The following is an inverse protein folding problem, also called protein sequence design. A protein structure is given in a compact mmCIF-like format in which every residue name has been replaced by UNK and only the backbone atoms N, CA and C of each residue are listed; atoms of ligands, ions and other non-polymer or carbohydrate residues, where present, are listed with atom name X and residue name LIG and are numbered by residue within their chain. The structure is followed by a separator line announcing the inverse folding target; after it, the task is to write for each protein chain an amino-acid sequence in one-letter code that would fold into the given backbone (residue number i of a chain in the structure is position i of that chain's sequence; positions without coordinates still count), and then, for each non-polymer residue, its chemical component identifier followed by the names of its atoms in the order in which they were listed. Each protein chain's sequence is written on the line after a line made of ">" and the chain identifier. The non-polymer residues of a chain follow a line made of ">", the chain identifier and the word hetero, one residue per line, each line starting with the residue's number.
data_IF_902777137553
#
_entry.id   IF_902777137553
#
_cell.length_a   1.000
_cell.length_b   1.000
_cell.length_c   1.000
_cell.angle_alpha   90.00
_cell.angle_beta   90.00
_cell.angle_gamma   90.00
#
_symmetry.space_group_name_H-M   'P 1'
#
loop_
_entity.id
_entity.type
_entity.pdbx_description
1 polymer ?
#
# COMPACT_ATOMS: atom_id res chain seq x y z
N UNK A 1 -27.11 10.91 -15.50
CA UNK A 1 -27.29 11.64 -14.06
C UNK A 1 -26.25 11.41 -13.25
N UNK A 2 -25.81 12.28 -12.34
CA UNK A 2 -24.77 12.15 -11.22
C UNK A 2 -25.82 11.09 -10.33
N UNK A 3 -25.51 9.82 -9.39
CA UNK A 3 -26.36 9.65 -8.17
C UNK A 3 -25.48 10.16 -7.11
N UNK A 4 -26.60 11.20 -6.27
CA UNK A 4 -26.55 12.05 -5.54
C UNK A 4 -25.82 10.83 -4.18
N UNK A 5 -24.87 10.92 -3.64
CA UNK A 5 -24.23 10.24 -2.44
C UNK A 5 -25.66 10.13 -1.41
N UNK A 6 -25.69 8.92 -0.81
CA UNK A 6 -27.07 9.30 0.11
C UNK A 6 -26.59 9.87 1.35
N UNK A 7 -27.48 11.01 1.48
CA UNK A 7 -27.50 11.93 2.96
C UNK A 7 -27.14 10.57 4.17
N UNK A 8 -25.99 11.10 4.66
CA UNK A 8 -25.59 10.16 5.93
C UNK A 8 -26.07 10.66 7.08
N UNK A 9 -27.50 9.87 7.20
CA UNK A 9 -27.86 10.53 8.81
C UNK A 9 -26.89 10.67 9.96
N UNK A 10 -26.92 11.81 10.53
CA UNK A 10 -25.64 12.38 11.36
C UNK A 10 -25.85 11.78 12.78
N UNK A 11 -27.04 11.38 13.11
CA UNK A 11 -27.10 10.76 14.90
C UNK A 11 -26.66 9.19 15.00
N UNK A 12 -25.47 8.78 14.30
CA UNK A 12 -25.61 7.40 15.28
C UNK A 12 -25.56 6.99 16.81
N UNK A 13 -25.73 6.46 17.63
CA UNK A 13 -25.73 5.93 18.80
C UNK A 13 -24.53 5.03 19.18
N UNK A 14 -23.98 4.93 20.52
CA UNK A 14 -22.90 3.77 20.73
C UNK A 14 -23.66 2.66 20.00
N UNK A 15 -22.27 1.93 19.67
CA UNK A 15 -22.81 0.75 18.84
C UNK A 15 -23.31 0.57 17.78
N UNK A 16 -23.90 1.06 17.58
CA UNK A 16 -24.91 1.53 15.76
C UNK A 16 -23.94 1.54 14.63
N UNK A 17 -24.04 0.76 13.67
CA UNK A 17 -23.36 0.85 12.35
C UNK A 17 -23.53 1.74 11.45
N UNK A 18 -22.55 2.78 11.32
CA UNK A 18 -22.16 3.55 10.45
C UNK A 18 -22.44 3.22 8.95
N UNK A 19 -23.09 4.00 8.06
CA UNK A 19 -22.65 3.57 6.63
C UNK A 19 -21.17 3.55 5.95
N UNK A 20 -21.68 1.85 5.50
CA UNK A 20 -20.53 1.92 4.68
C UNK A 20 -20.14 2.58 4.07
N UNK A 21 -18.36 3.36 4.10
CA UNK A 21 -17.93 4.32 3.24
C UNK A 21 -17.76 4.08 1.66
N UNK A 22 -17.69 4.77 1.08
CA UNK A 22 -17.47 4.27 -0.44
C UNK A 22 -15.83 3.99 -0.44
N UNK A 23 -15.35 3.27 -1.51
CA UNK A 23 -13.81 3.22 -2.12
C UNK A 23 -13.52 4.13 -2.39
N UNK A 24 -12.53 4.50 -2.12
CA UNK A 24 -11.19 5.49 -3.07
C UNK A 24 -11.86 6.89 -2.77
N UNK A 25 -13.09 7.31 -1.87
CA UNK A 25 -13.40 8.69 -1.60
C UNK A 25 -13.20 9.10 -0.08
N UNK A 26 -12.32 8.80 0.21
CA UNK A 26 -11.52 9.12 1.89
C UNK A 26 -11.75 10.23 2.40
N UNK A 27 -12.03 11.50 1.20
CA UNK A 27 -11.81 12.89 1.70
C UNK A 27 -13.37 13.46 2.11
N UNK A 28 -14.44 12.58 1.66
CA UNK A 28 -15.57 12.66 2.31
C UNK A 28 -15.62 12.66 3.35
N UNK A 29 -14.89 11.92 4.60
CA UNK A 29 -15.05 11.37 6.02
C UNK A 29 -14.66 12.53 6.40
N UNK A 30 -15.10 12.42 7.57
CA UNK A 30 -14.45 13.77 8.61
C UNK A 30 -13.58 13.85 9.16
N UNK A 31 -13.12 12.08 9.78
CA UNK A 31 -12.07 11.71 10.50
C UNK A 31 -11.34 10.20 9.69
N UNK A 32 -10.94 10.57 8.32
CA UNK A 32 -10.06 9.54 7.69
C UNK A 32 -9.33 9.02 8.12
N UNK A 33 -8.14 9.34 8.94
CA UNK A 33 -7.29 8.17 9.53
C UNK A 33 -7.93 7.23 11.06
N UNK A 34 -8.99 7.99 11.59
CA UNK A 34 -9.63 7.28 12.49
C UNK A 34 -9.94 5.92 12.03
N UNK A 35 -10.61 5.97 10.86
CA UNK A 35 -11.17 4.43 9.74
C UNK A 35 -10.32 3.52 9.69
N UNK A 36 -8.57 4.00 9.35
CA UNK A 36 -7.80 3.38 8.81
C UNK A 36 -7.28 2.98 10.42
N UNK A 37 -7.14 3.75 11.16
CA UNK A 37 -6.41 3.10 12.53
C UNK A 37 -7.46 1.83 13.11
N UNK A 38 -8.77 1.64 13.09
CA UNK A 38 -9.77 1.11 13.10
C UNK A 38 -9.12 0.08 12.55
N UNK A 39 -9.68 -0.19 11.28
CA UNK A 39 -8.66 -1.04 10.33
C UNK A 39 -7.94 -1.16 11.28
N UNK A 40 -6.56 -1.38 11.10
CA UNK A 40 -5.43 -1.71 11.80
C UNK A 40 -5.59 -2.21 12.68
N UNK A 41 -5.48 -1.89 13.61
CA UNK A 41 -6.12 -2.31 15.35
C UNK A 41 -7.17 -3.67 14.93
N UNK A 42 -8.38 -3.86 14.11
CA UNK A 42 -8.48 -5.50 13.74
C UNK A 42 -8.40 -6.00 13.01
N UNK A 43 -7.14 -5.76 12.16
CA UNK A 43 -6.48 -6.44 11.72
C UNK A 43 -5.31 -7.32 12.64
N UNK A 44 -4.82 -6.16 13.20
CA UNK A 44 -4.19 -6.84 14.66
C UNK A 44 -4.80 -7.88 15.22
N UNK A 45 -5.66 -7.39 15.73
CA UNK A 45 -6.47 -8.35 16.39
C UNK A 45 -6.83 -9.73 15.65
N UNK A 46 -7.39 -10.27 14.60
CA UNK A 46 -6.99 -11.18 13.55
C UNK A 46 -5.87 -11.51 13.52
N UNK A 47 -4.98 -11.35 13.23
CA UNK A 47 -3.70 -11.37 13.20
C UNK A 47 -3.13 -12.64 14.55
N UNK A 48 -3.87 -11.68 15.96
CA UNK A 48 -3.13 -12.27 16.76
C UNK A 48 -4.70 -13.31 17.23
N UNK A 49 -5.65 -13.48 17.17
CA UNK A 49 -6.51 -14.30 17.07
C UNK A 49 -6.21 -15.61 16.26
N UNK A 50 -5.91 -15.55 15.40
CA UNK A 50 -5.07 -16.54 14.38
C UNK A 50 -4.45 -17.91 15.42
N UNK A 51 -3.20 -16.62 15.75
CA UNK A 51 -2.13 -17.36 16.53
C UNK A 51 -2.45 -17.49 17.94
N UNK A 52 -3.86 -17.33 18.75
CA UNK A 52 -4.06 -18.03 19.80
C UNK A 52 -5.09 -19.11 20.07
N UNK A 53 -5.53 -19.52 18.56
CA UNK A 53 -7.11 -20.22 18.53
C UNK A 53 -7.63 -19.88 18.79
N UNK A 54 -8.39 -18.59 18.78
CA UNK A 54 -9.09 -17.87 19.07
C UNK A 54 -10.69 -18.04 18.11
N UNK A 55 -10.19 -18.36 16.74
CA UNK A 55 -10.97 -18.36 15.57
C UNK A 55 -11.11 -19.56 15.12
N UNK A 56 -11.09 -20.78 16.17
CA UNK A 56 -11.32 -21.96 16.20
C UNK A 56 -9.84 -22.79 16.06
N UNK A 57 -9.67 -23.88 16.16
CA UNK A 57 -8.17 -24.79 16.52
C UNK A 57 -8.12 -25.19 15.00
N UNK A 58 -8.74 -25.99 13.73
CA UNK A 58 -8.69 -25.57 12.37
C UNK A 58 -8.59 -24.92 11.65
N UNK A 59 -8.49 -23.47 12.20
CA UNK A 59 -8.06 -22.17 11.06
C UNK A 59 -7.21 -21.97 10.55
N UNK A 60 -5.85 -22.38 11.19
CA UNK A 60 -4.75 -22.27 10.15
C UNK A 60 -4.40 -23.17 9.75
N UNK A 61 -4.88 -24.38 9.65
CA UNK A 61 -5.00 -25.37 8.81
C UNK A 61 -5.82 -25.48 7.08
N UNK A 62 -7.08 -24.86 7.63
CA UNK A 62 -8.03 -24.32 6.37
C UNK A 62 -7.64 -23.55 5.98
N UNK A 63 -6.74 -22.64 5.96
CA UNK A 63 -6.15 -21.36 5.42
C UNK A 63 -4.84 -21.38 5.58
N UNK A 64 -4.08 -22.59 5.15
CA UNK A 64 -2.49 -22.96 4.81
C UNK A 64 -1.61 -21.36 4.34
N UNK A 65 -0.37 -21.22 4.65
CA UNK A 65 0.14 -20.40 3.97
C UNK A 65 0.46 -20.37 2.68
N UNK A 66 0.17 -19.58 1.87
CA UNK A 66 0.28 -19.50 0.37
C UNK A 66 2.06 -19.89 0.07
N UNK A 67 1.94 -20.65 -0.90
CA UNK A 67 3.18 -20.93 -2.47
C UNK A 67 4.01 -19.80 -2.40
N UNK A 68 4.80 -19.26 -2.41
CA UNK A 68 5.69 -17.86 -2.42
C UNK A 68 4.71 -17.78 -4.23
N UNK A 69 4.52 -16.50 -4.24
CA UNK A 69 4.07 -15.79 -5.42
C UNK A 69 4.74 -16.59 -6.44
N UNK A 70 4.33 -16.39 -7.63
CA UNK A 70 5.17 -16.89 -8.78
C UNK A 70 5.48 -15.35 -9.13
N UNK A 71 6.77 -15.42 -9.30
CA UNK A 71 7.54 -14.48 -9.88
C UNK A 71 7.25 -14.00 -10.99
N UNK A 72 6.32 -12.80 -11.23
CA UNK A 72 5.89 -12.04 -12.89
C UNK A 72 7.33 -11.02 -13.12
N UNK A 73 7.54 -11.15 -13.97
CA UNK A 73 8.72 -10.21 -15.03
C UNK A 73 7.26 -9.00 -15.31
N UNK A 74 7.01 -8.16 -14.42
CA UNK A 74 6.13 -7.00 -14.54
C UNK A 74 6.34 -6.08 -15.75
N UNK A 75 7.77 -6.66 -16.62
CA UNK A 75 8.50 -5.89 -17.72
C UNK A 75 8.46 -4.41 -17.61
N UNK A 76 8.71 -3.39 -16.03
CA UNK A 76 8.50 -2.57 -15.98
C UNK A 76 9.45 -1.78 -17.10
N UNK A 77 10.30 -1.86 -17.17
CA UNK A 77 11.53 -1.27 -18.38
C UNK A 77 10.17 -0.74 -19.51
N UNK A 78 9.24 -1.87 -20.01
CA UNK A 78 8.45 -1.41 -20.75
C UNK A 78 6.97 -0.63 -20.31
N UNK A 79 6.48 -0.62 -19.00
CA UNK A 79 5.59 -0.09 -18.42
C UNK A 79 5.99 1.72 -17.90
N UNK A 80 7.38 2.05 -17.56
CA UNK A 80 7.68 3.10 -16.97
C UNK A 80 7.13 4.44 -17.74
N UNK A 81 7.76 4.10 -19.27
CA UNK A 81 6.99 4.65 -20.15
C UNK A 81 5.63 5.29 -20.54
N UNK A 82 4.96 4.53 -20.30
CA UNK A 82 3.56 4.68 -20.33
C UNK A 82 2.89 5.41 -18.95
N UNK A 83 3.29 4.86 -17.93
CA UNK A 83 3.28 5.51 -16.60
C UNK A 83 3.24 7.03 -16.39
N UNK A 84 4.66 7.25 -17.23
CA UNK A 84 5.25 8.97 -17.36
C UNK A 84 4.55 9.78 -18.50
N UNK A 85 4.00 8.60 -19.38
CA UNK A 85 3.11 9.81 -20.00
C UNK A 85 1.87 10.12 -19.72
N UNK A 86 1.29 9.43 -19.09
CA UNK A 86 -0.14 9.35 -18.42
C UNK A 86 -0.03 10.75 -17.44
N UNK A 87 0.97 10.35 -16.38
CA UNK A 87 1.74 11.44 -15.61
C UNK A 87 2.28 13.08 -15.84
N UNK A 88 2.55 12.74 -17.38
CA UNK A 88 3.14 13.88 -17.73
C UNK A 88 2.17 15.12 -18.61
N UNK A 89 1.59 13.76 -19.08
CA UNK A 89 0.81 14.43 -20.78
C UNK A 89 -0.87 14.21 -20.55
N UNK A 90 -1.18 12.92 -20.02
CA UNK A 90 -2.54 12.96 -19.81
C UNK A 90 -3.73 13.27 -18.61
N UNK A 91 -3.18 12.79 -17.63
CA UNK A 91 -3.62 13.61 -16.38
C UNK A 91 -2.47 13.68 -15.26
N UNK A 92 -1.81 15.37 -15.84
CA UNK A 92 -0.85 15.70 -15.12
C UNK A 92 -1.74 16.57 -13.74
N UNK A 93 -2.79 16.78 -13.73
CA UNK A 93 -3.48 17.69 -13.00
C UNK A 93 -3.57 16.71 -11.66
N UNK A 94 -4.06 15.24 -11.74
CA UNK A 94 -3.91 14.67 -10.79
C UNK A 94 -2.96 14.03 -9.70
N UNK A 95 -1.77 14.80 -9.94
CA UNK A 95 -0.57 14.71 -9.29
C UNK A 95 0.00 15.79 -8.76
N UNK A 96 0.65 15.81 -7.51
CA UNK A 96 1.38 16.99 -7.25
C UNK A 96 2.18 17.17 -8.98
N UNK A 97 2.23 18.53 -8.82
CA UNK A 97 2.96 19.60 -9.72
C UNK A 97 4.33 19.10 -9.99
N UNK A 98 5.53 19.02 -8.96
CA UNK A 98 6.75 18.76 -9.05
C UNK A 98 6.98 17.30 -9.29
N UNK A 99 6.08 16.24 -9.28
CA UNK A 99 6.05 14.70 -9.10
C UNK A 99 7.10 14.52 -10.36
N UNK A 100 6.70 14.78 -11.95
CA UNK A 100 7.35 13.87 -12.70
C UNK A 100 8.16 14.56 -13.62
N UNK A 101 9.05 15.54 -13.18
CA UNK A 101 10.36 15.47 -13.38
C UNK A 101 11.54 14.90 -14.49
N UNK A 102 12.69 14.71 -15.30
CA UNK A 102 13.01 14.01 -14.94
C UNK A 102 14.36 12.91 -13.88
N UNK A 103 13.91 13.85 -13.14
CA UNK A 103 14.65 13.23 -11.82
C UNK A 103 14.25 11.49 -10.94
N UNK A 104 12.51 11.89 -11.60
CA UNK A 104 11.55 10.80 -11.13
C UNK A 104 12.24 9.74 -12.29
N UNK A 105 11.97 10.15 -13.30
CA UNK A 105 12.31 9.09 -14.91
C UNK A 105 13.45 8.34 -14.11
N UNK A 106 14.62 9.09 -14.29
CA UNK A 106 15.99 7.75 -13.68
C UNK A 106 16.30 7.36 -12.19
N UNK A 107 15.44 7.72 -11.50
CA UNK A 107 15.13 7.06 -10.28
C UNK A 107 14.22 5.80 -10.48
N UNK A 108 13.25 5.98 -11.79
CA UNK A 108 12.10 5.09 -11.52
C UNK A 108 13.13 3.35 -12.38
N UNK A 109 13.75 3.96 -13.30
CA UNK A 109 14.43 2.85 -13.95
C UNK A 109 15.73 2.19 -13.59
N UNK A 110 16.50 3.22 -12.65
CA UNK A 110 17.57 2.85 -11.88
C UNK A 110 16.86 1.69 -10.41
N UNK A 111 15.68 2.05 -10.06
CA UNK A 111 14.94 1.22 -8.76
C UNK A 111 14.40 0.46 -9.19
N UNK A 112 13.35 0.80 -9.98
CA UNK A 112 12.54 -0.97 -10.63
C UNK A 112 12.93 -1.46 -11.28
N UNK A 113 14.16 -1.13 -12.05
CA UNK A 113 14.29 -2.84 -12.58
C UNK A 113 15.33 -3.63 -12.12
N UNK A 114 15.93 -2.60 -10.77
CA UNK A 114 16.98 -3.77 -10.04
C UNK A 114 15.92 -4.31 -9.20
N UNK A 115 15.19 -3.78 -8.52
CA UNK A 115 13.66 -4.24 -7.59
C UNK A 115 13.36 -5.69 -8.50
N UNK A 116 12.97 -5.25 -9.77
CA UNK A 116 12.56 -6.66 -10.33
C UNK A 116 13.04 -7.47 -10.48
N UNK A 117 14.53 -7.25 -10.78
CA UNK A 117 15.93 -8.55 -10.56
C UNK A 117 15.84 -9.13 -9.62
N UNK A 118 15.84 -8.98 -8.61
CA UNK A 118 15.68 -9.41 -6.89
C UNK A 118 13.84 -9.84 -6.26
N UNK A 119 12.87 -9.61 -7.07
CA UNK A 119 11.65 -9.97 -6.55
C UNK A 119 12.25 -11.52 -5.66
N UNK A 120 12.37 -12.20 -6.13
CA UNK A 120 12.58 -13.87 -5.50
C UNK A 120 12.89 -13.36 -4.21
N UNK A 121 14.32 -12.77 -3.57
CA UNK A 121 14.82 -12.40 -2.55
C UNK A 121 14.06 -11.77 -1.95
N UNK A 122 13.50 -10.29 -2.41
CA UNK A 122 12.37 -9.70 -1.49
C UNK A 122 10.87 -10.92 -1.09
N UNK A 123 10.76 -11.43 -1.62
CA UNK A 123 9.56 -12.55 -1.29
C UNK A 123 10.48 -13.43 -0.33
N UNK A 124 11.19 -14.34 -0.14
CA UNK A 124 12.08 -15.25 -0.15
C UNK A 124 12.73 -14.15 1.97
N UNK A 125 12.69 -12.98 1.52
CA UNK A 125 12.91 -12.37 3.01
C UNK A 125 11.31 -11.64 3.95
N UNK A 126 10.67 -11.72 2.60
CA UNK A 126 9.10 -11.05 3.94
C UNK A 126 8.98 -12.75 4.51
N UNK A 127 9.14 -13.55 3.40
CA UNK A 127 8.25 -15.09 4.25
C UNK A 127 9.50 -15.97 5.12
N UNK A 128 10.45 -15.46 5.12
CA UNK A 128 11.29 -16.11 6.10
C UNK A 128 11.50 -15.95 7.48
N UNK A 129 10.48 -14.59 7.76
CA UNK A 129 9.66 -13.94 9.20
C UNK A 129 8.36 -14.57 9.56
N UNK A 130 8.71 -15.92 9.96
CA UNK A 130 7.56 -16.59 10.68
C UNK A 130 6.57 -15.74 11.64
N UNK A 131 7.29 -14.84 12.08
CA UNK A 131 6.54 -14.27 13.19
C UNK A 131 5.37 -13.46 12.46
N UNK A 132 5.65 -12.71 11.12
CA UNK A 132 5.16 -11.64 10.94
C UNK A 132 4.18 -12.28 9.72
N UNK A 133 3.75 -13.96 9.56
CA UNK A 133 3.37 -14.61 8.81
C UNK A 133 2.11 -14.49 9.95
N UNK A 134 1.04 -14.73 9.32
CA UNK A 134 -0.44 -15.31 9.76
C UNK A 134 -1.80 -14.81 9.06
N UNK A 135 -3.03 -14.81 9.77
CA UNK A 135 -3.74 -14.81 9.09
C UNK A 135 -4.22 -13.52 8.50
N UNK A 136 -4.53 -12.64 7.49
CA UNK A 136 -4.58 -11.22 6.75
C UNK A 136 -6.24 -11.32 6.01
N UNK A 137 -7.00 -10.19 6.29
CA UNK A 137 -7.77 -9.80 4.83
C UNK A 137 -6.92 -8.91 4.29
N UNK A 138 -7.16 -9.39 2.82
CA UNK A 138 -6.15 -8.81 1.69
C UNK A 138 -7.14 -7.47 1.04
N UNK A 139 -8.08 -7.23 1.18
CA UNK A 139 -9.01 -6.52 0.91
C UNK A 139 -9.63 -5.49 1.69
N UNK A 140 -8.53 -4.97 2.59
CA UNK A 140 -8.98 -4.11 3.85
C UNK A 140 -9.41 -2.61 3.56
N UNK A 141 -9.80 -2.41 2.37
CA UNK A 141 -10.17 -1.29 2.19
C UNK A 141 -11.60 -0.44 2.83
N UNK A 142 -11.43 0.66 2.85
CA UNK A 142 -13.19 1.24 3.92
C UNK A 142 -14.44 0.08 3.41
N UNK A 143 -14.37 0.33 1.96
CA UNK A 143 -16.17 -0.15 1.85
C UNK A 143 -15.56 -1.78 1.86
N UNK A 144 -15.44 -2.68 2.46
CA UNK A 144 -14.76 -3.40 3.04
C UNK A 144 -14.80 -4.04 4.27
N UNK A 145 -15.24 -2.88 5.22
CA UNK A 145 -15.21 -2.73 6.28
C UNK A 145 -16.61 -2.39 6.88
N UNK A 146 -17.23 -2.68 8.16
CA UNK A 146 -18.15 -1.87 8.57
C UNK A 146 -17.48 -1.47 9.59
N UNK A 147 -18.27 -0.11 10.17
CA UNK A 147 -17.90 0.82 11.52
C UNK A 147 -18.87 1.39 12.73
N UNK A 148 -18.64 1.27 13.31
CA UNK A 148 -19.24 1.42 15.10
C UNK A 148 -18.65 2.54 15.69
N UNK A 149 -18.93 3.41 16.42
CA UNK A 149 -18.25 3.79 17.70
C UNK A 149 -18.96 3.40 19.19
N UNK A 150 -17.86 2.77 19.69
CA UNK A 150 -17.52 2.04 21.00
C UNK A 150 -18.37 3.51 22.14
N UNK A 151 -19.01 3.09 23.41
CA UNK A 151 -19.31 3.93 24.75
C UNK A 151 -18.89 5.12 24.66
N UNK A 152 -17.14 4.95 24.37
CA UNK A 152 -15.89 6.19 24.53
C UNK A 152 -15.71 7.11 23.14
N UNK A 153 -17.07 6.79 22.03
CA UNK A 153 -17.12 7.48 21.12
C UNK A 153 -15.71 7.07 19.89
N UNK A 154 -14.96 5.95 20.56
CA UNK A 154 -14.03 5.80 19.52
C UNK A 154 -14.22 4.69 18.59
N UNK A 155 -14.07 4.62 17.29
CA UNK A 155 -14.15 4.12 16.22
C UNK A 155 -13.40 2.58 16.29
N UNK A 156 -14.08 1.75 15.70
CA UNK A 156 -13.92 0.12 15.85
C UNK A 156 -14.22 -0.04 14.35
N UNK A 157 -13.79 -1.19 14.16
CA UNK A 157 -14.19 -1.72 12.79
C UNK A 157 -14.35 -3.33 12.81
N UNK A 158 -14.94 -3.93 12.03
CA UNK A 158 -14.69 -5.38 11.29
C UNK A 158 -15.14 -5.41 10.06
N UNK A 159 -14.63 -6.57 9.73
CA UNK A 159 -14.01 -7.01 8.08
C UNK A 159 -15.50 -7.64 7.32
N UNK A 160 -16.13 -7.52 5.93
CA UNK A 160 -16.45 -8.24 5.20
C UNK A 160 -15.87 -8.60 4.25
N UNK A 161 -16.36 -9.27 2.94
CA UNK A 161 -15.75 -9.79 1.76
C UNK A 161 -14.40 -10.44 1.74
N UNK A 162 -14.37 -11.61 2.72
CA UNK A 162 -13.66 -12.50 3.28
C UNK A 162 -13.06 -13.46 1.56
N UNK A 163 -13.54 -12.92 0.46
CA UNK A 163 -13.11 -13.85 -0.61
C UNK A 163 -11.49 -14.21 -0.67
N UNK A 164 -10.67 -13.08 -0.13
CA UNK A 164 -9.28 -12.96 -0.35
C UNK A 164 -8.40 -13.47 0.80
N UNK A 165 -9.21 -14.06 1.46
CA UNK A 165 -9.01 -14.23 3.23
C UNK A 165 -7.59 -15.29 3.17
N UNK A 166 -6.55 -14.99 3.90
CA UNK A 166 -5.73 -15.97 3.67
C UNK A 166 -4.29 -15.91 4.65
N UNK A 167 -3.64 -17.09 5.35
CA UNK A 167 -2.57 -16.57 6.03
C UNK A 167 -1.67 -16.04 4.61
N UNK A 168 -0.65 -14.56 5.25
CA UNK A 168 0.21 -14.26 4.01
C UNK A 168 0.99 -12.88 5.27
N UNK A 169 2.07 -12.52 4.76
CA UNK A 169 2.87 -11.51 5.31
C UNK A 169 2.12 -10.09 6.12
N UNK A 170 1.83 -9.91 7.26
CA UNK A 170 0.97 -9.04 7.38
C UNK A 170 0.73 -7.56 7.21
N UNK A 171 2.16 -7.10 6.65
CA UNK A 171 2.22 -5.84 5.73
C UNK A 171 1.32 -5.77 4.33
N UNK A 172 1.70 -6.94 3.54
CA UNK A 172 0.58 -7.28 2.22
C UNK A 172 -0.31 -6.89 2.56
N UNK A 173 -1.15 -7.64 3.13
CA UNK A 173 -2.80 -7.20 3.88
C UNK A 173 -2.66 -5.79 4.22
N UNK A 174 -1.99 -5.58 4.82
CA UNK A 174 -1.96 -3.43 5.26
C UNK A 174 -2.35 -3.00 4.01
N UNK A 175 -0.99 -2.85 3.06
CA UNK A 175 -0.49 -2.18 2.23
C UNK A 175 -1.85 -1.92 1.39
N UNK A 176 -2.43 -3.59 0.79
CA UNK A 176 -3.53 -3.94 -0.22
C UNK A 176 -4.67 -3.58 0.15
N UNK A 177 -4.79 -2.78 1.74
CA UNK A 177 -5.80 -1.78 2.29
C UNK A 177 -6.13 -0.27 2.07
N UNK A 178 -4.74 0.01 2.04
CA UNK A 178 -3.92 1.13 2.34
C UNK A 178 -3.98 1.95 0.94
N UNK A 179 -3.56 1.01 -0.38
CA UNK A 179 -3.76 1.56 -1.51
C UNK A 179 -4.41 1.92 -2.30
N UNK A 180 -5.43 1.89 -1.61
CA UNK A 180 -7.02 2.82 -2.31
C UNK A 180 -7.73 3.81 -1.55
N UNK A 181 -6.79 4.04 -0.64
CA UNK A 181 -6.90 5.84 0.41
C UNK A 181 -6.50 6.68 -0.99
N UNK A 182 -7.52 7.79 -0.95
CA UNK A 182 -7.40 8.63 -1.86
C UNK A 182 -6.79 10.09 -0.87
N UNK A 183 -6.26 9.69 0.23
CA UNK A 183 -5.90 11.18 0.81
C UNK A 183 -4.05 10.24 1.06
N UNK A 184 -3.29 10.47 -0.09
CA UNK A 184 -2.08 10.11 0.62
C UNK A 184 -1.34 10.36 1.22
N UNK A 185 -1.17 11.88 1.02
CA UNK A 185 -0.36 12.78 2.16
C UNK A 185 -0.75 12.55 3.88
N UNK A 186 -1.95 12.26 3.78
CA UNK A 186 -2.52 11.80 4.95
C UNK A 186 -1.82 10.59 5.75
N UNK A 187 -1.88 9.66 4.56
CA UNK A 187 -1.82 7.67 4.80
C UNK A 187 -0.03 7.85 5.05
N UNK A 188 0.49 8.73 4.11
CA UNK A 188 2.19 8.51 4.46
C UNK A 188 2.89 9.36 5.34
N UNK A 189 1.92 10.18 5.99
CA UNK A 189 2.66 10.98 7.29
C UNK A 189 2.42 10.82 8.29
N UNK A 190 1.68 9.16 8.51
CA UNK A 190 1.60 8.57 9.47
C UNK A 190 1.07 7.12 9.64
N UNK A 191 2.38 6.36 8.51
CA UNK A 191 2.39 5.19 8.35
C UNK A 191 3.12 4.70 9.76
N UNK A 192 4.05 5.33 9.90
CA UNK A 192 4.44 4.82 11.55
C UNK A 192 3.44 4.66 12.16
N UNK A 193 2.61 5.44 12.67
CA UNK A 193 1.71 5.49 13.56
C UNK A 193 0.30 4.19 13.73
N UNK A 194 0.28 4.36 12.64
CA UNK A 194 -0.72 2.77 12.25
C UNK A 194 0.04 1.60 12.06
N UNK A 195 1.49 1.40 12.21
CA UNK A 195 1.91 0.22 11.98
C UNK A 195 2.44 0.34 13.77
N UNK A 196 3.15 1.49 14.22
CA UNK A 196 2.79 1.60 15.68
C UNK A 196 1.51 1.09 16.54
N UNK A 197 0.20 1.41 16.13
CA UNK A 197 -1.08 0.78 16.50
C UNK A 197 -1.51 -1.24 16.38
N UNK A 198 -0.60 -1.24 15.29
CA UNK A 198 -0.88 -2.37 14.82
C UNK A 198 -0.28 -3.48 16.24
N UNK A 199 0.98 -2.79 16.57
CA UNK A 199 1.69 -3.76 17.02
C UNK A 199 1.41 -3.36 18.15
N UNK A 200 0.43 -2.46 19.08
CA UNK A 200 0.49 -2.21 20.00
C UNK A 200 -1.07 -3.14 20.65
N UNK A 201 -1.84 -2.91 19.49
CA UNK A 201 -2.79 -3.98 19.34
C UNK A 201 -3.06 -5.40 19.34
N UNK A 202 -1.71 -5.86 18.83
CA UNK A 202 -1.32 -7.24 18.69
C UNK A 202 -1.02 -7.58 19.92
N UNK A 203 0.18 -6.63 20.45
CA UNK A 203 0.17 -7.08 21.82
C UNK A 203 -0.82 -7.20 22.90
N UNK A 204 -1.95 -6.59 23.20
CA UNK A 204 -2.56 -6.64 23.40
C UNK A 204 -3.43 -8.14 23.50
N UNK A 205 -3.77 -8.92 22.05
CA UNK A 205 -4.24 -10.28 22.07
C UNK A 205 -3.58 -11.32 22.01
N UNK A 206 -1.83 -11.18 21.88
CA UNK A 206 -0.69 -11.91 21.81
C UNK A 206 0.74 -11.57 22.57
N UNK A 207 1.37 -12.28 23.09
CA UNK A 207 2.44 -12.24 23.32
C UNK A 207 3.42 -10.83 22.86
N UNK A 208 3.68 -9.63 23.96
CA UNK A 208 4.48 -8.71 23.83
C UNK A 208 5.57 -8.92 22.83
N UNK A 209 6.28 -8.19 21.81
CA UNK A 209 7.62 -8.47 21.51
C UNK A 209 8.10 -9.61 20.06
N UNK A 210 6.53 -10.51 20.06
CA UNK A 210 6.23 -11.45 18.79
C UNK A 210 6.85 -10.68 17.36
N UNK A 211 5.99 -9.70 17.39
CA UNK A 211 5.70 -8.69 16.42
C UNK A 211 6.40 -7.20 17.25
N UNK A 212 7.13 -6.39 16.21
CA UNK A 212 8.03 -5.43 16.39
C UNK A 212 8.11 -4.30 15.83
N UNK A 213 8.14 -3.51 16.05
CA UNK A 213 7.63 -2.06 14.99
C UNK A 213 9.27 -1.90 13.97
N UNK A 214 10.04 -1.80 14.42
CA UNK A 214 11.49 -2.29 13.32
C UNK A 214 10.95 -3.24 12.45
N UNK A 215 10.29 -4.31 13.07
CA UNK A 215 10.77 -5.52 11.95
C UNK A 215 9.48 -5.49 10.60
N UNK A 216 8.36 -4.80 11.65
CA UNK A 216 7.23 -4.55 11.05
C UNK A 216 7.39 -3.57 9.82
N UNK A 217 7.97 -2.57 10.44
CA UNK A 217 8.78 -1.04 9.17
C UNK A 217 9.43 -1.49 8.39
N UNK A 218 10.16 -2.58 8.47
CA UNK A 218 11.62 -3.10 7.65
C UNK A 218 10.48 -3.90 6.33
N UNK A 219 10.09 -5.03 6.78
CA UNK A 219 8.85 -5.63 6.20
C UNK A 219 7.83 -4.66 5.24
N UNK A 220 7.02 -3.52 5.86
CA UNK A 220 6.15 -2.98 5.35
C UNK A 220 7.16 -2.00 4.00
N UNK A 221 8.42 -1.58 4.05
CA UNK A 221 9.40 -1.09 3.18
C UNK A 221 9.62 -1.77 1.96
N UNK A 222 10.02 -3.03 2.50
CA UNK A 222 10.03 -3.94 1.63
C UNK A 222 8.86 -4.48 0.38
N UNK A 223 8.15 -4.43 1.10
CA UNK A 223 6.63 -4.82 0.33
C UNK A 223 6.13 -3.92 -0.44
N UNK A 224 6.17 -2.22 0.08
CA UNK A 224 6.40 -1.27 -1.15
C UNK A 224 7.21 -0.95 -1.86
N UNK A 225 8.90 -1.63 -2.03
CA UNK A 225 9.37 -1.52 -3.16
C UNK A 225 8.88 -3.01 -4.08
N UNK A 226 8.59 -4.14 -3.71
CA UNK A 226 7.43 -4.88 -4.25
C UNK A 226 6.15 -4.28 -5.46
N UNK A 227 5.26 -3.41 -4.64
CA UNK A 227 3.74 -3.03 -4.67
C UNK A 227 4.10 -2.17 -6.10
N UNK A 228 5.68 -1.21 -5.88
CA UNK A 228 5.88 -0.44 -7.19
C UNK A 228 6.08 -0.95 -8.05
N UNK A 229 6.35 -2.43 -8.30
CA UNK A 229 6.48 -3.12 -9.48
C UNK A 229 4.88 -3.28 -9.87
N UNK A 230 4.03 -3.41 -9.54
CA UNK A 230 2.74 -3.47 -10.22
C UNK A 230 2.06 -1.84 -9.87
N UNK A 231 2.16 -1.49 -9.26
CA UNK A 231 1.58 0.36 -9.48
C UNK A 231 2.23 0.89 -10.56
N UNK A 232 3.40 1.06 -11.19
CA UNK A 232 3.85 1.48 -12.31
C UNK A 232 3.41 1.09 -13.58
N UNK A 233 2.46 0.11 -13.28
CA UNK A 233 1.45 -0.91 -14.58
C UNK A 233 0.40 -0.09 -14.30
N UNK A 234 0.14 0.35 -13.52
CA UNK A 234 -1.44 0.55 -13.66
C UNK A 234 -2.26 1.55 -14.75
N UNK A 235 -1.88 2.36 -14.97
CA UNK A 235 -1.93 3.31 -16.14
C UNK A 235 -2.43 2.31 -16.95
N UNK A 236 -1.64 1.55 -17.85
CA UNK A 236 -1.57 0.90 -18.88
C UNK A 236 -2.68 -0.70 -18.71
N UNK A 237 -2.51 -1.14 -18.00
CA UNK A 237 -3.79 -2.25 -17.63
C UNK A 237 -5.13 -2.03 -17.05
N UNK A 238 -5.74 -0.70 -16.47
CA UNK A 238 -6.63 -0.47 -15.88
C UNK A 238 -7.22 1.25 -15.96
N UNK A 239 -6.14 1.66 -16.81
CA UNK A 239 -7.03 3.77 -16.63
C UNK A 239 -6.93 3.36 -17.80
N UNK A 240 -5.92 3.90 -18.80
CA UNK A 240 -6.63 3.56 -20.56
C UNK A 240 -7.17 2.59 -21.13
N UNK A 241 -7.59 1.17 -20.57
CA UNK A 241 -8.10 0.30 -21.46
C UNK A 241 -9.62 0.21 -20.97
N UNK A 242 -9.66 1.12 -20.34
CA UNK A 242 -11.03 0.38 -19.44
C UNK A 242 -12.32 1.27 -19.85
N UNK A 243 -12.32 2.08 -20.12
CA UNK A 243 -13.70 2.61 -20.40
C UNK A 243 -13.70 4.35 -21.62
N UNK A 244 -14.98 4.04 -21.97
CA UNK A 244 -15.21 5.35 -23.27
C UNK A 244 -15.08 6.85 -22.53
N UNK A 245 -15.30 6.65 -21.19
CA UNK A 245 -14.93 8.27 -20.39
C UNK A 245 -13.88 8.40 -20.01
N UNK A 246 -12.76 7.59 -20.01
CA UNK A 246 -11.38 7.35 -19.80
C UNK A 246 -10.28 7.17 -20.34
N UNK A 247 -10.78 7.61 -22.30
CA UNK A 247 -9.96 7.97 -23.18
C UNK A 247 -8.95 8.73 -23.36
N UNK A 248 -8.07 9.06 -23.52
CA UNK A 248 -6.95 9.83 -23.62
C UNK A 248 -7.19 11.54 -23.21
N UNK A 249 -8.77 11.87 -24.50
CA UNK A 249 -9.01 12.67 -25.08
C UNK A 249 -10.12 13.03 -23.61
N UNK A 250 -10.72 12.13 -22.75
CA UNK A 250 -11.63 12.89 -21.71
C UNK A 250 -10.88 13.56 -20.37
N UNK A 251 -9.43 12.91 -20.01
CA UNK A 251 -8.46 13.09 -19.22
C UNK A 251 -8.36 15.08 -19.08
N UNK A 252 -8.26 15.17 -20.41
CA UNK A 252 -8.18 16.70 -20.76
C UNK A 252 -9.10 17.33 -20.30
N UNK A 253 -10.52 17.08 -20.17
CA UNK A 253 -11.60 18.00 -19.37
C UNK A 253 -11.96 17.58 -17.61
N UNK A 254 -10.90 16.16 -17.34
CA UNK A 254 -10.79 15.77 -16.14
C UNK A 254 -9.92 17.25 -15.33
N UNK A 255 -10.58 17.43 -13.73
CA UNK A 255 -9.94 18.55 -13.54
C UNK A 255 -8.97 17.95 -11.92
N UNK A 256 -9.94 17.08 -11.67
CA UNK A 256 -9.24 16.33 -10.37
C UNK A 256 -9.99 15.13 -10.08
N UNK A 257 -9.09 14.17 -9.50
CA UNK A 257 -9.21 13.01 -9.13
C UNK A 257 -10.91 13.11 -8.32
N UNK A 258 -11.48 13.74 -7.96
CA UNK A 258 -12.25 14.14 -7.35
C UNK A 258 -13.88 14.03 -8.19
N UNK A 259 -13.79 14.09 -9.74
CA UNK A 259 -14.76 14.42 -10.54
C UNK A 259 -15.44 12.87 -10.51
N UNK A 260 -16.54 13.08 -11.21
CA UNK A 260 -17.76 12.15 -10.97
C UNK A 260 -17.39 10.77 -11.77
N UNK A 261 -16.50 10.88 -13.13
CA UNK A 261 -15.88 10.33 -13.92
C UNK A 261 -15.48 8.93 -13.37
N UNK A 262 -13.68 9.72 -12.59
CA UNK A 262 -13.21 9.07 -12.06
C UNK A 262 -13.66 8.58 -10.75
N UNK A 263 -14.79 8.52 -9.72
CA UNK A 263 -15.70 8.13 -9.27
C UNK A 263 -16.28 6.56 -9.62
N UNK A 264 -16.90 6.86 -10.93
CA UNK A 264 -17.81 5.71 -11.62
C UNK A 264 -16.91 5.03 -12.47
N UNK A 265 -15.63 4.95 -12.31
CA UNK A 265 -15.32 3.49 -13.43
C UNK A 265 -15.43 2.49 -13.16
N UNK A 266 -16.00 1.59 -13.77
CA UNK A 266 -16.20 0.28 -13.50
C UNK A 266 -14.68 -0.55 -13.53
N UNK A 267 -14.92 -1.57 -12.72
CA UNK A 267 -13.50 -2.27 -12.01
C UNK A 267 -12.98 -1.85 -10.75
N UNK A 268 -12.69 -0.60 -10.38
CA UNK A 268 -12.36 -0.32 -8.99
C UNK A 268 -12.93 1.47 -8.56
N UNK A 269 -14.25 1.57 -8.37
CA UNK A 269 -14.97 2.19 -8.25
C UNK A 269 -13.95 3.45 -7.42
N UNK A 270 -12.80 4.48 -8.17
CA UNK A 270 -11.77 5.36 -8.12
C UNK A 270 -10.51 4.48 -7.88
N UNK A 271 -10.47 3.10 -7.72
CA UNK A 271 -9.73 2.72 -6.44
C UNK A 271 -8.18 2.52 -7.11
N UNK A 272 -8.14 2.48 -8.66
CA UNK A 272 -6.97 2.75 -9.52
C UNK A 272 -5.85 4.36 -9.61
N UNK A 273 -7.21 5.27 -9.77
CA UNK A 273 -6.70 6.64 -9.65
C UNK A 273 -6.08 6.66 -8.39
N UNK A 274 -6.53 6.12 -6.83
CA UNK A 274 -5.87 6.58 -6.04
C UNK A 274 -4.87 5.62 -5.71
N UNK A 275 -4.69 4.53 -6.09
CA UNK A 275 -3.48 3.74 -6.21
C UNK A 275 -2.32 4.09 -6.99
N UNK A 276 -2.72 4.34 -8.01
CA UNK A 276 -1.64 5.50 -9.00
C UNK A 276 -0.71 6.67 -8.25
N UNK A 277 -1.91 7.35 -7.51
CA UNK A 277 -1.83 8.53 -6.51
C UNK A 277 -1.15 8.36 -5.12
N UNK A 278 -1.11 7.08 -4.86
CA UNK A 278 -0.59 6.68 -3.43
C UNK A 278 1.02 6.02 -4.05
N UNK A 279 0.99 5.30 -4.94
CA UNK A 279 2.37 5.34 -5.84
C UNK A 279 3.15 6.65 -5.30
N UNK A 280 2.51 7.58 -6.26
CA UNK A 280 3.15 8.86 -6.55
C UNK A 280 3.78 9.53 -5.14
N UNK A 281 3.01 9.42 -4.01
CA UNK A 281 3.54 10.19 -2.86
C UNK A 281 4.25 9.12 -2.10
N UNK A 282 4.14 8.09 -2.21
CA UNK A 282 4.54 6.81 -1.00
C UNK A 282 6.37 6.94 -1.92
N UNK A 283 6.67 6.91 -3.33
CA UNK A 283 7.86 7.15 -3.96
C UNK A 283 8.66 8.06 -3.14
N UNK A 284 8.02 9.02 -2.89
CA UNK A 284 8.72 10.59 -2.68
C UNK A 284 9.11 10.54 -0.88
N UNK A 285 7.74 10.23 -0.45
CA UNK A 285 7.85 10.54 1.09
C UNK A 285 8.11 9.35 1.74
N UNK A 286 8.87 7.98 1.47
CA UNK A 286 9.24 6.76 1.93
C UNK A 286 11.12 7.14 1.34
N UNK A 287 11.33 7.90 0.43
CA UNK A 287 12.42 7.69 -0.74
C UNK A 287 12.65 6.68 -0.76
N UNK A 288 12.06 6.21 -1.37
CA UNK A 288 12.17 4.29 -2.18
C UNK A 288 13.49 4.08 -2.78
N UNK A 289 13.80 5.07 -3.86
CA UNK A 289 14.91 5.02 -4.38
C UNK A 289 16.46 4.68 -2.99
N UNK A 290 16.33 5.63 -2.06
CA UNK A 290 17.35 5.76 -0.96
C UNK A 290 17.36 4.76 -0.28
N UNK A 291 16.16 4.12 0.28
CA UNK A 291 15.73 3.18 1.18
C UNK A 291 16.31 1.70 0.63
N UNK A 292 15.93 1.59 -0.62
CA UNK A 292 15.84 0.49 -1.38
C UNK A 292 17.46 0.01 -1.18
N UNK A 293 18.39 1.26 -1.88
CA UNK A 293 19.72 1.35 -2.03
C UNK A 293 20.19 0.69 -0.95
N UNK A 294 20.24 1.33 0.44
CA UNK A 294 20.43 0.53 1.92
C UNK A 294 20.34 -0.77 2.21
N UNK A 295 19.03 -1.11 1.84
CA UNK A 295 18.20 -2.43 1.91
C UNK A 295 19.31 -3.76 0.94
N UNK A 296 19.23 -2.84 -0.30
CA UNK A 296 20.01 -4.03 -1.06
C UNK A 296 21.45 -4.10 -0.57
N UNK A 297 22.45 -3.06 -0.40
CA UNK A 297 23.60 -3.15 0.04
C UNK A 297 23.46 -3.97 1.46
N UNK A 298 22.76 -4.26 2.37
CA UNK A 298 22.51 -5.24 3.42
C UNK A 298 22.13 -6.29 3.10
N UNK A 299 21.23 -6.96 2.93
CA UNK A 299 20.64 -7.83 2.55
C UNK A 299 20.14 -8.90 1.30
N UNK A 300 21.36 -8.36 0.67
CA UNK A 300 21.15 -8.81 -0.92
C UNK A 300 22.58 -8.90 -1.46
N UNK A 301 23.00 -10.50 -1.80
CA UNK A 301 24.14 -11.30 -2.14
C UNK A 301 24.17 -10.93 -3.39
N UNK A 302 23.34 -10.49 -4.92
CA UNK A 302 24.08 -9.95 -6.28
C UNK A 302 24.12 -9.06 -6.62
N UNK A 303 24.97 -8.34 -6.09
CA UNK A 303 25.30 -6.87 -6.32
C UNK A 303 25.85 -7.07 -8.32
N UNK A 304 25.94 -6.62 -9.02
CA UNK A 304 25.83 -6.01 -10.42
C UNK A 304 26.96 -5.74 -10.09
N UNK A 305 28.28 -5.61 -11.41
CA UNK A 305 29.49 -5.40 -11.37
C UNK A 305 29.39 -3.52 -11.34
N UNK A 306 27.77 -2.94 -11.95
CA UNK A 306 28.33 -1.39 -11.76
C UNK A 306 27.98 -0.77 -10.20
N UNK A 307 26.94 -1.90 -9.72
CA UNK A 307 26.69 -1.95 -8.22
C UNK A 307 27.86 -2.07 -7.12
N UNK A 308 28.28 -2.86 -7.64
CA UNK A 308 30.00 -3.23 -6.46
C UNK A 308 30.72 -2.24 -7.24
N UNK A 309 30.74 -1.37 -8.36
CA UNK A 309 31.69 -0.41 -8.67
C UNK A 309 31.55 1.25 -7.26
N UNK A 310 30.22 0.64 -7.88
CA UNK A 310 29.46 2.29 -7.08
C UNK A 310 29.65 2.36 -6.05
N UNK A 311 29.43 0.85 -5.05
CA UNK A 311 29.73 1.32 -3.56
C UNK A 311 31.31 1.19 -3.17
N UNK A 312 32.18 0.68 -4.07
CA UNK A 312 33.58 1.03 -4.04
C UNK A 312 34.20 2.03 -4.36
N UNK A 313 33.28 2.97 -4.61
CA UNK A 313 33.47 4.45 -5.01
C UNK A 313 32.92 5.25 -3.77
N UNK A 314 31.82 4.58 -3.37
CA UNK A 314 31.10 5.44 -2.15
C UNK A 314 32.16 5.56 -0.74
N UNK A 315 32.72 4.01 -0.60
CA UNK A 315 33.43 3.61 0.46
C UNK A 315 35.03 4.51 0.33
N UNK A 316 35.48 4.80 -1.16
CA UNK A 316 36.83 5.69 -0.89
C UNK A 316 36.27 6.44 -0.77
N UNK A 317 35.13 7.26 -1.34
CA UNK A 317 34.73 8.73 -0.55
C UNK A 317 34.37 9.24 1.05
N UNK A 318 33.89 8.19 1.43
CA UNK A 318 33.29 8.21 3.16
C UNK A 318 34.96 8.37 3.78
N UNK A 319 35.47 7.60 3.57
CA UNK A 319 37.02 6.99 3.81
C UNK A 319 38.19 8.65 3.59
N UNK A 320 38.09 8.91 2.81
CA UNK A 320 38.72 10.41 2.00
C UNK A 320 38.18 11.92 3.09
N UNK A 321 37.25 11.72 3.51
CA UNK A 321 36.39 12.55 4.20
C UNK A 321 36.82 12.50 5.69
N UNK A 322 36.42 11.46 6.01
CA UNK A 322 37.07 10.77 7.56
C UNK A 322 38.44 11.05 7.76
N UNK A 323 39.48 11.81 6.57
CA UNK A 323 40.92 11.36 6.77
C UNK A 323 40.95 13.29 6.51
N UNK A 324 40.26 14.29 6.62
CA UNK A 324 40.20 15.54 6.72
C UNK A 324 39.69 15.83 7.84
#
# INVERSE_FOLDING_TARGET
>A
ECFAFPEEDADFGPMELEPIPHKAVDYLLDDPFAYYDGIVRNAAKLAAWGWNGKLGKDVMKTFPPPDLPSMFSMGVKLKIPKFLTFVRNVAPHLFPPDYADEKLEKSLYDTLLDIEGCQKELYDYLYADKNLIGLTHQNMNIDNAFFWRDENGKLESGFIDWGRFRQENYVTGLINGFTCCDLPSMLHGRDRELLQNFCEEFAKHHRPGVVTFERLWEHYMVNWCIQCLFLVNLADMGIYPSWEHTQPECWATIRDYKDPRVYHMPNCNCGWVAMLRQFTVAWKAKDIPAWWLQFRRKNCKTLTPEQKAAELAAKKAAKAAAKK
#
